data_IF_583233496115
#
_entry.id   IF_583233496115
#
_cell.length_a   1.000
_cell.length_b   1.000
_cell.length_c   1.000
_cell.angle_alpha   90.00
_cell.angle_beta   90.00
_cell.angle_gamma   90.00
#
_symmetry.space_group_name_H-M   'P 1'
#
loop_
_entity.id
_entity.type
_entity.pdbx_description
1 polymer ?
#
# COMPACT_ATOMS: atom_id res chain seq x y z
N UNK A 1 34.96 2.72 -53.47
CA UNK A 1 33.79 3.27 -52.39
C UNK A 1 32.66 3.73 -53.16
N UNK A 2 31.59 3.28 -53.07
CA UNK A 2 30.54 3.35 -53.21
C UNK A 2 29.46 4.08 -52.26
N UNK A 3 29.10 5.21 -52.34
CA UNK A 3 28.31 5.54 -50.82
C UNK A 3 27.04 4.67 -51.40
N UNK A 4 27.11 4.16 -49.40
CA UNK A 4 25.63 3.75 -49.29
C UNK A 4 24.90 4.57 -48.85
N UNK A 5 23.54 4.82 -49.75
CA UNK A 5 23.03 5.98 -49.43
C UNK A 5 22.05 4.91 -48.15
N UNK A 6 21.41 6.50 -47.46
CA UNK A 6 21.06 6.02 -46.44
C UNK A 6 19.04 5.70 -46.38
N UNK A 7 18.92 5.09 -47.60
CA UNK A 7 17.86 4.67 -47.76
C UNK A 7 17.45 3.24 -47.58
N UNK A 8 16.31 3.19 -46.41
CA UNK A 8 15.54 2.30 -46.14
C UNK A 8 16.34 1.30 -44.93
N UNK A 9 15.91 1.77 -43.75
CA UNK A 9 15.62 1.03 -42.40
C UNK A 9 14.29 0.72 -42.44
N UNK A 10 13.78 0.11 -42.90
CA UNK A 10 12.14 -0.51 -42.82
C UNK A 10 11.68 -0.63 -41.47
N UNK A 11 11.17 0.39 -40.41
CA UNK A 11 11.04 0.16 -38.97
C UNK A 11 9.66 -0.82 -39.37
N UNK A 12 9.72 -2.29 -39.44
CA UNK A 12 8.86 -2.83 -38.63
C UNK A 12 8.19 -2.94 -37.10
N UNK A 13 7.24 -2.47 -37.09
CA UNK A 13 6.34 -2.70 -36.29
C UNK A 13 5.39 -3.45 -36.09
N UNK A 14 5.57 -4.60 -34.68
CA UNK A 14 4.14 -5.49 -34.76
C UNK A 14 3.87 -5.22 -33.81
N UNK A 15 2.31 -4.90 -34.01
CA UNK A 15 1.22 -5.05 -32.57
C UNK A 15 0.63 -6.03 -32.26
N UNK A 16 0.34 -6.74 -31.08
CA UNK A 16 -0.22 -8.01 -30.76
C UNK A 16 -1.43 -7.44 -30.23
N UNK A 17 -2.58 -8.61 -31.05
CA UNK A 17 -3.84 -8.20 -29.64
C UNK A 17 -3.67 -8.75 -28.62
N UNK A 18 -4.72 -8.75 -27.79
CA UNK A 18 -4.37 -8.96 -25.98
C UNK A 18 -4.64 -10.62 -25.86
N UNK A 19 -3.58 -10.74 -25.42
CA UNK A 19 -3.41 -12.73 -25.03
C UNK A 19 -2.62 -13.04 -26.33
N UNK A 20 -2.47 -12.20 -27.96
CA UNK A 20 -1.53 -12.86 -28.33
C UNK A 20 -0.25 -12.67 -28.11
N UNK A 21 0.63 -13.70 -28.39
CA UNK A 21 2.10 -13.88 -27.88
C UNK A 21 2.53 -14.53 -29.07
N UNK A 22 4.39 -14.10 -28.93
CA UNK A 22 5.29 -14.58 -29.57
C UNK A 22 6.21 -15.74 -29.59
N UNK A 23 5.38 -17.13 -30.67
CA UNK A 23 5.93 -18.56 -30.06
C UNK A 23 6.85 -19.20 -31.11
N UNK A 24 7.08 -18.59 -32.30
CA UNK A 24 8.22 -19.17 -33.02
C UNK A 24 8.72 -18.30 -33.71
N UNK A 25 10.64 -18.08 -33.41
CA UNK A 25 11.20 -17.11 -34.28
C UNK A 25 11.32 -17.82 -35.35
N UNK A 26 11.28 -17.01 -36.71
CA UNK A 26 11.57 -17.54 -38.52
C UNK A 26 13.50 -16.89 -38.43
N UNK A 27 13.77 -17.35 -38.95
CA UNK A 27 14.99 -16.79 -39.38
C UNK A 27 16.02 -17.61 -40.96
N UNK A 28 16.71 -16.67 -41.58
CA UNK A 28 17.09 -16.95 -42.87
C UNK A 28 18.53 -16.46 -42.48
N UNK A 29 19.83 -17.13 -42.23
CA UNK A 29 21.15 -16.74 -41.94
C UNK A 29 21.96 -17.38 -42.79
N UNK A 30 23.18 -16.92 -43.64
CA UNK A 30 23.95 -17.41 -44.15
C UNK A 30 24.91 -18.36 -43.61
N UNK A 31 26.50 -18.62 -44.13
CA UNK A 31 27.30 -19.43 -43.59
C UNK A 31 28.38 -18.69 -42.99
N UNK A 32 27.94 -17.62 -42.82
CA UNK A 32 28.96 -16.59 -41.96
C UNK A 32 28.24 -15.71 -41.14
N UNK A 33 27.05 -16.32 -40.43
CA UNK A 33 26.45 -16.36 -39.76
C UNK A 33 25.46 -14.80 -39.07
N UNK A 34 25.48 -14.82 -41.03
CA UNK A 34 24.69 -13.13 -40.77
C UNK A 34 23.02 -13.52 -41.17
N UNK A 35 22.11 -12.54 -40.05
CA UNK A 35 20.57 -12.95 -40.48
C UNK A 35 20.21 -11.96 -41.57
N UNK A 36 19.81 -12.45 -42.85
CA UNK A 36 19.24 -11.60 -43.95
C UNK A 36 17.80 -11.43 -43.99
N UNK A 37 16.88 -12.89 -43.37
CA UNK A 37 15.76 -12.58 -42.67
C UNK A 37 15.09 -13.11 -41.33
N UNK A 38 14.26 -12.38 -41.22
CA UNK A 38 14.05 -12.44 -39.13
C UNK A 38 12.66 -12.46 -39.20
N UNK A 39 11.46 -13.38 -38.98
CA UNK A 39 10.11 -13.50 -38.79
C UNK A 39 9.77 -13.65 -37.37
N UNK A 40 8.56 -13.43 -37.15
CA UNK A 40 7.75 -14.28 -36.10
C UNK A 40 6.78 -14.62 -36.19
N UNK A 41 6.47 -16.04 -35.35
CA UNK A 41 4.83 -16.36 -35.37
C UNK A 41 4.73 -16.24 -34.18
N UNK A 42 3.06 -15.99 -34.18
CA UNK A 42 2.42 -15.92 -33.10
C UNK A 42 1.52 -16.71 -32.49
N UNK A 43 0.96 -16.98 -31.04
CA UNK A 43 0.22 -17.84 -30.89
C UNK A 43 -1.24 -18.02 -31.63
N UNK A 44 -1.42 -16.80 -32.50
CA UNK A 44 -2.56 -17.02 -33.19
C UNK A 44 -2.47 -17.25 -34.94
N UNK A 45 -1.23 -17.65 -35.05
CA UNK A 45 -0.52 -18.15 -36.65
C UNK A 45 -0.55 -17.04 -37.21
N UNK A 46 -0.44 -15.81 -36.65
CA UNK A 46 0.14 -14.69 -37.72
C UNK A 46 1.64 -14.70 -37.83
N UNK A 47 2.16 -14.22 -38.60
CA UNK A 47 3.30 -14.63 -39.41
C UNK A 47 4.04 -13.34 -39.71
N UNK A 48 4.74 -12.55 -39.28
CA UNK A 48 5.20 -10.76 -39.68
C UNK A 48 6.86 -11.29 -39.86
N UNK A 49 7.22 -10.91 -41.30
CA UNK A 49 8.68 -11.56 -41.65
C UNK A 49 9.30 -10.34 -42.50
N UNK A 50 10.96 -9.88 -42.50
CA UNK A 50 11.61 -8.67 -42.83
C UNK A 50 12.49 -9.58 -43.39
N UNK A 51 12.79 -9.09 -44.81
CA UNK A 51 14.06 -9.88 -45.26
C UNK A 51 13.58 -9.98 -46.48
N UNK A 52 14.22 -10.67 -47.19
CA UNK A 52 13.91 -10.59 -48.64
C UNK A 52 14.00 -12.19 -49.13
N UNK A 53 14.33 -13.23 -48.25
CA UNK A 53 14.71 -14.45 -48.38
C UNK A 53 13.91 -15.04 -47.70
N UNK A 54 12.17 -16.04 -48.11
CA UNK A 54 11.31 -16.17 -47.79
C UNK A 54 11.27 -17.61 -47.52
N UNK A 55 11.99 -18.38 -48.54
CA UNK A 55 11.76 -19.64 -49.00
C UNK A 55 12.32 -20.88 -48.20
N UNK A 56 13.35 -20.84 -47.86
CA UNK A 56 14.30 -21.20 -46.65
C UNK A 56 14.12 -20.52 -44.94
N UNK A 57 13.48 -20.43 -44.34
CA UNK A 57 13.05 -19.91 -43.06
C UNK A 57 13.74 -21.62 -42.68
N UNK A 58 14.60 -21.08 -41.06
CA UNK A 58 14.47 -21.78 -40.31
C UNK A 58 13.68 -21.62 -38.88
N UNK A 59 13.42 -22.57 -38.05
CA UNK A 59 12.50 -21.64 -37.25
C UNK A 59 12.98 -22.45 -36.12
N UNK A 60 13.02 -21.18 -34.79
CA UNK A 60 12.88 -21.75 -33.54
C UNK A 60 11.65 -21.36 -32.35
N UNK A 61 11.26 -22.68 -32.19
CA UNK A 61 9.54 -22.86 -31.30
C UNK A 61 10.52 -22.24 -29.89
N UNK A 62 9.54 -21.88 -28.74
CA UNK A 62 9.34 -21.36 -27.41
C UNK A 62 9.20 -22.74 -26.59
N UNK A 63 9.87 -23.26 -25.58
CA UNK A 63 9.49 -24.24 -24.82
C UNK A 63 7.76 -24.25 -24.41
N UNK A 64 7.65 -25.33 -24.37
CA UNK A 64 5.90 -25.71 -23.62
C UNK A 64 5.91 -24.71 -22.63
N UNK A 65 4.50 -24.03 -22.49
CA UNK A 65 4.14 -22.95 -21.32
C UNK A 65 4.88 -21.77 -21.77
N UNK A 66 5.96 -21.50 -22.51
CA UNK A 66 6.42 -19.46 -22.65
C UNK A 66 6.28 -19.05 -23.90
N UNK A 67 6.82 -18.02 -23.95
CA UNK A 67 6.91 -17.19 -24.80
C UNK A 67 8.07 -16.67 -25.12
N UNK A 68 8.35 -15.95 -26.32
CA UNK A 68 9.57 -15.02 -26.69
C UNK A 68 9.33 -13.85 -26.23
N UNK A 69 9.83 -12.78 -25.71
CA UNK A 69 9.69 -11.50 -25.09
C UNK A 69 11.39 -10.85 -24.71
N UNK A 70 11.42 -9.56 -24.72
CA UNK A 70 12.30 -8.62 -25.03
C UNK A 70 13.65 -9.32 -25.85
N UNK A 71 13.09 -8.66 -27.01
CA UNK A 71 14.35 -9.13 -28.33
C UNK A 71 14.96 -7.93 -28.16
N UNK A 72 16.43 -8.53 -28.70
CA UNK A 72 17.83 -7.28 -28.47
C UNK A 72 18.73 -7.78 -29.76
N UNK A 73 18.83 -7.46 -30.82
CA UNK A 73 19.56 -7.66 -31.83
C UNK A 73 21.10 -7.03 -31.55
N UNK A 74 22.44 -7.96 -32.45
CA UNK A 74 23.66 -7.39 -31.95
C UNK A 74 24.16 -7.32 -33.58
N UNK A 75 24.20 -6.03 -34.16
CA UNK A 75 25.18 -5.66 -35.05
C UNK A 75 26.20 -5.86 -35.78
N UNK A 76 26.60 -6.71 -36.64
CA UNK A 76 28.11 -6.25 -37.05
C UNK A 76 28.33 -5.20 -37.46
N UNK A 77 29.26 -4.12 -37.12
CA UNK A 77 29.49 -2.83 -38.02
C UNK A 77 30.23 -3.12 -39.19
N UNK A 78 31.21 -4.19 -39.47
CA UNK A 78 32.04 -4.39 -40.55
C UNK A 78 30.84 -4.90 -41.50
N UNK A 79 30.15 -6.04 -41.72
CA UNK A 79 29.40 -6.52 -42.53
C UNK A 79 27.76 -6.05 -42.53
N UNK A 80 27.51 -5.07 -42.12
CA UNK A 80 26.10 -3.93 -41.86
C UNK A 80 25.04 -4.74 -41.24
N UNK A 81 25.06 -6.16 -41.13
CA UNK A 81 24.18 -7.00 -40.53
C UNK A 81 23.78 -7.34 -39.42
N UNK A 82 22.57 -7.84 -39.31
CA UNK A 82 22.56 -8.55 -37.78
C UNK A 82 23.31 -9.78 -37.83
N UNK A 83 23.89 -10.40 -36.44
CA UNK A 83 25.01 -11.37 -36.59
C UNK A 83 24.07 -11.77 -35.17
N UNK A 84 23.42 -11.87 -34.23
CA UNK A 84 22.31 -12.44 -33.39
C UNK A 84 21.25 -11.50 -32.81
N UNK A 85 20.19 -12.71 -32.73
CA UNK A 85 19.38 -12.01 -31.63
C UNK A 85 19.09 -12.54 -29.79
N UNK A 86 19.03 -12.21 -29.04
CA UNK A 86 18.79 -12.53 -27.74
C UNK A 86 17.18 -12.16 -27.56
N UNK A 87 17.35 -13.15 -26.91
CA UNK A 87 15.33 -12.49 -25.88
C UNK A 87 15.36 -13.48 -24.99
N UNK A 88 14.31 -13.00 -23.88
CA UNK A 88 13.99 -13.73 -22.77
C UNK A 88 13.09 -14.37 -22.82
N UNK A 89 12.55 -15.58 -21.81
CA UNK A 89 11.56 -16.28 -21.80
C UNK A 89 10.93 -16.06 -21.02
N UNK A 90 9.45 -16.11 -20.86
CA UNK A 90 8.48 -15.48 -20.28
C UNK A 90 6.73 -16.65 -20.06
N UNK A 91 6.61 -17.11 -19.19
CA UNK A 91 5.81 -18.33 -19.03
C UNK A 91 4.54 -17.45 -19.63
N UNK A 92 3.64 -18.70 -20.43
CA UNK A 92 2.35 -18.67 -20.66
C UNK A 92 1.29 -18.98 -19.64
N UNK A 93 0.94 -17.37 -19.27
CA UNK A 93 -0.06 -17.43 -18.00
C UNK A 93 -1.16 -19.02 -18.37
N UNK A 94 -0.95 -19.97 -18.68
CA UNK A 94 -1.72 -21.06 -18.86
C UNK A 94 -3.18 -20.90 -18.26
N UNK A 95 -3.42 -20.31 -17.26
CA UNK A 95 -4.54 -19.59 -16.13
C UNK A 95 -4.69 -18.38 -16.50
N UNK A 96 -5.19 -17.11 -17.04
CA UNK A 96 -5.85 -16.58 -16.27
C UNK A 96 -6.46 -17.53 -15.00
N UNK A 97 -5.93 -17.58 -14.13
CA UNK A 97 -6.22 -17.97 -12.67
C UNK A 97 -7.60 -17.06 -12.53
N UNK A 98 -8.88 -17.55 -12.49
CA UNK A 98 -9.91 -16.65 -11.69
C UNK A 98 -9.03 -16.01 -10.84
N UNK A 99 -8.28 -15.29 -10.41
CA UNK A 99 -7.91 -14.68 -9.62
C UNK A 99 -9.10 -14.22 -8.44
N UNK A 100 -9.32 -15.49 -7.41
CA UNK A 100 -10.38 -15.45 -6.86
C UNK A 100 -10.95 -14.02 -6.68
N UNK A 101 -11.57 -13.04 -7.40
CA UNK A 101 -11.91 -11.56 -7.46
C UNK A 101 -12.55 -11.21 -6.05
N UNK A 102 -13.18 -11.91 -5.47
CA UNK A 102 -13.40 -11.93 -4.08
C UNK A 102 -12.09 -12.11 -2.65
N UNK A 103 -11.32 -13.06 -3.29
CA UNK A 103 -9.79 -12.46 -2.44
C UNK A 103 -9.19 -11.42 -2.82
N UNK A 104 -9.15 -11.06 -3.94
CA UNK A 104 -8.23 -9.66 -4.43
C UNK A 104 -8.97 -8.67 -3.97
N UNK A 105 -9.91 -8.57 -3.94
CA UNK A 105 -11.20 -7.81 -3.60
C UNK A 105 -11.35 -7.19 -2.27
N UNK A 106 -11.10 -8.46 -1.32
CA UNK A 106 -11.34 -7.99 0.13
C UNK A 106 -9.73 -8.00 0.12
N UNK A 107 -8.52 -8.08 0.09
CA UNK A 107 -7.25 -7.84 -0.04
C UNK A 107 -6.82 -6.39 -0.54
N UNK A 108 -7.10 -6.45 -1.38
CA UNK A 108 -6.99 -5.31 -2.17
C UNK A 108 -7.73 -3.60 -1.51
N UNK A 109 -8.69 -3.62 -0.94
CA UNK A 109 -10.11 -3.04 -0.87
C UNK A 109 -10.31 -2.88 1.04
N UNK A 110 -10.29 -4.47 1.36
CA UNK A 110 -10.31 -4.81 2.65
C UNK A 110 -9.08 -4.35 3.69
N UNK A 111 -7.85 -4.73 2.97
CA UNK A 111 -7.00 -4.47 3.91
C UNK A 111 -6.23 -3.58 3.53
N UNK A 112 -5.59 -2.72 1.90
CA UNK A 112 -5.03 -1.78 1.45
C UNK A 112 -6.38 -0.67 1.37
N UNK A 113 -7.38 -0.63 1.20
CA UNK A 113 -8.44 0.26 1.03
C UNK A 113 -8.76 0.81 3.04
N UNK A 114 -9.00 0.04 3.89
CA UNK A 114 -9.51 0.25 5.08
C UNK A 114 -7.66 1.03 5.52
N UNK A 115 -6.62 0.46 5.78
CA UNK A 115 -5.53 0.83 5.58
C UNK A 115 -5.56 2.17 5.08
N UNK A 116 -5.88 2.52 4.05
CA UNK A 116 -5.93 4.03 3.19
C UNK A 116 -6.53 4.75 3.85
N UNK A 117 -8.05 4.36 4.52
CA UNK A 117 -9.10 5.61 5.33
C UNK A 117 -8.26 5.59 6.20
N UNK A 118 -7.90 4.66 6.98
CA UNK A 118 -7.30 4.75 8.69
C UNK A 118 -5.83 5.75 8.51
N UNK A 119 -4.41 5.47 7.31
CA UNK A 119 -3.61 6.28 6.91
C UNK A 119 -4.03 7.97 6.65
N UNK A 120 -5.53 8.02 5.89
CA UNK A 120 -5.67 9.11 4.82
C UNK A 120 -4.54 9.35 3.96
N UNK A 121 -4.25 8.60 3.84
CA UNK A 121 -3.26 8.62 2.07
C UNK A 121 -3.93 8.80 0.95
N UNK A 122 -3.79 10.22 0.65
CA UNK A 122 -4.96 11.27 -0.02
C UNK A 122 -3.95 10.38 -1.51
N UNK A 123 -2.89 10.08 -1.82
CA UNK A 123 -2.38 8.93 -2.91
C UNK A 123 -3.06 8.03 -3.00
N UNK A 124 -2.65 7.22 -2.41
CA UNK A 124 -3.41 5.91 -1.99
C UNK A 124 -4.75 5.56 -1.90
N UNK A 125 -5.76 6.53 -1.69
CA UNK A 125 -7.28 7.02 -1.55
C UNK A 125 -7.36 7.49 -3.48
N UNK A 126 -7.18 8.33 -3.86
CA UNK A 126 -6.64 8.66 -5.46
C UNK A 126 -6.74 7.20 -6.05
N UNK A 127 -5.16 6.29 -5.95
CA UNK A 127 -5.08 5.01 -6.99
C UNK A 127 -6.23 4.04 -6.89
N UNK A 128 -6.74 3.99 -5.73
CA UNK A 128 -8.14 2.88 -5.25
C UNK A 128 -9.46 3.59 -5.88
N UNK A 129 -9.90 4.51 -5.73
CA UNK A 129 -10.50 5.07 -6.93
C UNK A 129 -10.13 5.21 -8.18
N UNK A 130 -9.16 5.38 -8.27
CA UNK A 130 -8.88 4.64 -10.19
C UNK A 130 -9.05 3.43 -10.35
N UNK A 131 -8.32 2.64 -9.62
CA UNK A 131 -8.61 1.21 -9.67
C UNK A 131 -10.23 0.84 -9.88
N UNK A 132 -10.66 1.19 -9.34
CA UNK A 132 -12.24 1.10 -9.02
C UNK A 132 -12.79 1.16 -9.78
N UNK A 133 -12.97 2.46 -10.58
CA UNK A 133 -13.37 2.96 -11.84
C UNK A 133 -12.57 2.67 -13.18
N UNK A 134 -11.87 1.74 -12.97
CA UNK A 134 -10.90 1.35 -14.34
C UNK A 134 -11.14 -0.14 -14.25
N UNK A 135 -11.78 -0.85 -13.24
CA UNK A 135 -11.32 -1.97 -13.38
C UNK A 135 -12.81 -2.88 -12.97
N UNK A 136 -13.35 -2.03 -12.60
CA UNK A 136 -14.77 -2.23 -11.65
C UNK A 136 -14.69 -3.44 -10.30
N UNK A 137 -13.56 -4.11 -10.00
CA UNK A 137 -13.12 -4.51 -8.77
C UNK A 137 -13.53 -3.29 -7.31
N UNK A 138 -13.90 -4.36 -6.30
CA UNK A 138 -14.58 -3.27 -5.41
C UNK A 138 -15.65 -2.57 -5.16
N UNK A 139 -16.19 -2.73 -6.45
CA UNK A 139 -17.33 -1.68 -6.81
C UNK A 139 -18.58 -1.44 -5.57
N UNK A 140 -18.72 -3.12 -4.64
CA UNK A 140 -19.74 -3.45 -4.30
C UNK A 140 -19.07 -2.71 -2.25
N UNK A 141 -17.89 -2.56 -2.35
CA UNK A 141 -16.97 -2.54 -1.17
C UNK A 141 -17.10 -0.66 -1.17
N UNK A 142 -16.72 -0.31 -2.72
CA UNK A 142 -16.71 1.41 -2.38
C UNK A 142 -17.87 2.12 -1.68
N UNK A 143 -18.91 1.63 -1.70
CA UNK A 143 -19.58 2.79 -0.34
C UNK A 143 -19.30 1.91 1.05
N UNK A 144 -18.82 1.11 1.36
CA UNK A 144 -18.17 0.98 2.61
C UNK A 144 -16.67 1.56 2.87
N UNK A 145 -15.82 2.20 1.86
CA UNK A 145 -14.88 2.62 1.61
C UNK A 145 -15.08 4.26 1.67
N UNK A 146 -16.48 5.12 0.89
CA UNK A 146 -16.79 6.49 0.63
C UNK A 146 -17.44 6.01 2.49
N UNK A 147 -18.26 5.47 2.95
CA UNK A 147 -18.58 5.46 3.82
C UNK A 147 -17.97 5.77 5.42
N UNK A 148 -16.49 5.24 5.23
CA UNK A 148 -16.08 5.04 6.37
C UNK A 148 -14.73 6.67 5.78
N UNK A 149 -14.45 6.73 4.85
CA UNK A 149 -13.51 7.80 4.60
C UNK A 149 -14.84 9.43 4.67
N UNK A 150 -16.19 9.21 4.32
CA UNK A 150 -16.80 10.56 4.69
C UNK A 150 -17.06 10.14 6.04
N UNK A 151 -17.47 9.27 7.13
CA UNK A 151 -17.39 9.14 8.51
C UNK A 151 -16.41 9.49 9.42
N UNK A 152 -14.93 9.38 8.71
CA UNK A 152 -13.83 9.62 9.52
C UNK A 152 -13.34 11.01 9.02
N UNK A 153 -13.97 11.99 10.14
CA UNK A 153 -13.67 13.19 9.95
C UNK A 153 -12.60 13.37 10.70
N UNK A 154 -11.07 13.69 9.79
CA UNK A 154 -9.99 13.62 11.06
C UNK A 154 -10.10 14.89 11.73
N UNK A 155 -9.51 15.04 12.37
CA UNK A 155 -9.29 16.56 13.72
C UNK A 155 -8.43 17.68 13.24
N UNK A 156 -7.73 16.77 12.63
CA UNK A 156 -6.14 17.43 12.01
C UNK A 156 -5.97 17.82 10.52
N UNK A 157 -6.24 18.88 10.41
CA UNK A 157 -5.18 19.36 9.09
C UNK A 157 -5.09 21.27 10.36
N UNK A 158 -3.58 21.15 10.34
CA UNK A 158 -2.69 22.16 10.34
C UNK A 158 -1.86 21.95 12.01
N UNK A 159 -2.08 22.09 13.14
CA UNK A 159 -1.50 22.19 14.19
C UNK A 159 -1.20 21.22 15.60
N UNK A 160 -0.48 19.80 15.32
CA UNK A 160 -0.67 18.72 15.78
C UNK A 160 0.56 19.41 17.23
N UNK A 161 1.34 20.02 17.12
CA UNK A 161 2.82 20.47 18.05
C UNK A 161 1.74 20.86 19.48
N UNK A 162 0.79 21.64 19.59
CA UNK A 162 0.12 22.51 20.31
C UNK A 162 -0.85 21.33 21.15
N UNK A 163 -1.24 20.13 20.42
CA UNK A 163 -2.23 19.31 21.12
C UNK A 163 -1.76 18.30 21.67
N UNK A 164 -0.25 17.89 21.74
CA UNK A 164 0.31 16.55 22.92
C UNK A 164 0.75 17.48 23.86
N UNK A 165 0.33 16.96 25.21
CA UNK A 165 1.06 16.89 26.12
C UNK A 165 2.56 15.59 26.30
N UNK A 166 3.54 16.18 27.06
CA UNK A 166 4.74 15.10 26.79
C UNK A 166 4.41 14.79 28.31
N UNK A 167 4.26 13.53 28.89
CA UNK A 167 3.66 13.10 29.66
C UNK A 167 5.29 12.58 30.64
N UNK A 168 5.93 12.18 30.06
CA UNK A 168 7.45 11.30 30.07
C UNK A 168 8.36 11.83 29.79
N UNK A 169 9.19 12.41 29.47
CA UNK A 169 10.96 12.43 28.61
C UNK A 169 11.90 11.62 29.16
N UNK A 170 12.07 11.04 28.65
CA UNK A 170 13.06 9.81 29.16
C UNK A 170 14.84 9.79 28.29
N UNK A 171 15.46 9.52 28.98
CA UNK A 171 16.91 9.79 27.96
C UNK A 171 17.18 10.92 27.25
N UNK A 172 17.11 11.02 26.44
CA UNK A 172 17.16 12.26 25.29
C UNK A 172 15.83 13.30 25.46
N UNK A 173 15.01 12.00 25.52
CA UNK A 173 13.60 12.79 25.11
C UNK A 173 12.94 12.29 24.34
N UNK A 174 11.81 12.74 23.67
CA UNK A 174 10.92 12.54 22.35
C UNK A 174 11.33 13.64 21.65
N UNK A 175 11.94 13.45 20.07
CA UNK A 175 12.26 14.63 19.28
C UNK A 175 10.91 14.42 18.27
N UNK A 176 10.82 15.27 17.72
CA UNK A 176 9.83 15.81 16.73
C UNK A 176 10.49 16.24 15.42
N UNK A 177 9.93 15.60 14.46
CA UNK A 177 10.71 16.16 13.10
C UNK A 177 9.73 16.38 12.29
N UNK A 178 9.71 16.94 11.06
CA UNK A 178 8.71 17.13 10.10
C UNK A 178 9.47 16.38 8.60
N UNK A 179 8.80 15.65 8.20
CA UNK A 179 8.81 15.69 6.53
C UNK A 179 8.82 16.92 5.61
N UNK A 180 9.16 16.42 4.49
CA UNK A 180 9.04 17.53 3.70
C UNK A 180 7.80 17.30 2.82
N UNK A 181 6.61 16.42 3.50
CA UNK A 181 5.22 16.40 3.26
C UNK A 181 4.33 16.77 3.86
N UNK A 182 5.08 17.89 5.09
CA UNK A 182 4.10 18.36 6.47
C UNK A 182 3.78 17.35 7.09
N UNK A 183 4.27 16.18 7.16
CA UNK A 183 3.92 15.12 8.11
C UNK A 183 5.07 15.01 9.50
N UNK A 184 4.48 15.35 10.55
CA UNK A 184 4.88 15.22 11.78
C UNK A 184 5.12 14.08 12.36
N UNK A 185 6.20 13.48 13.26
CA UNK A 185 6.88 12.37 13.56
C UNK A 185 7.65 12.30 14.62
N UNK A 186 7.41 11.47 15.66
CA UNK A 186 8.42 11.42 17.28
C UNK A 186 8.57 10.74 17.45
N UNK A 187 10.05 10.89 17.23
CA UNK A 187 11.11 9.45 17.90
C UNK A 187 11.48 9.52 19.53
N UNK A 188 11.15 8.30 19.94
CA UNK A 188 11.58 8.39 21.35
C UNK A 188 13.21 8.16 21.08
N UNK A 189 13.47 8.51 22.27
CA UNK A 189 14.84 7.96 22.70
C UNK A 189 15.03 6.58 23.88
N UNK A 190 16.42 6.45 24.21
CA UNK A 190 16.81 4.93 24.83
C UNK A 190 15.66 5.13 26.47
N UNK A 191 14.96 6.42 26.82
CA UNK A 191 14.66 6.28 27.85
C UNK A 191 13.08 5.99 27.44
N UNK A 192 12.27 5.50 28.73
CA UNK A 192 10.85 5.51 28.29
C UNK A 192 10.20 6.98 28.19
N UNK A 193 10.37 7.30 26.92
CA UNK A 193 9.12 8.71 26.73
C UNK A 193 7.83 8.32 26.79
N UNK A 194 6.59 8.92 26.65
CA UNK A 194 5.60 9.18 26.55
C UNK A 194 4.86 10.63 26.48
N UNK A 195 3.65 10.84 25.45
CA UNK A 195 3.05 12.05 24.87
C UNK A 195 1.52 11.67 25.12
N UNK A 196 0.76 12.58 25.14
CA UNK A 196 -0.82 12.17 25.23
C UNK A 196 -1.32 13.51 24.24
N UNK A 197 -2.47 12.69 24.14
CA UNK A 197 -3.70 13.71 23.41
C UNK A 197 -5.03 13.25 24.13
N UNK A 198 -5.35 14.37 24.39
CA UNK A 198 -6.48 14.62 25.24
C UNK A 198 -7.78 15.22 24.22
N UNK A 199 -8.99 14.87 24.80
CA UNK A 199 -10.22 15.13 23.67
C UNK A 199 -11.50 14.54 24.76
N UNK A 200 -12.20 16.28 24.45
CA UNK A 200 -13.50 16.57 25.15
C UNK A 200 -14.47 15.95 24.07
N UNK A 201 -15.26 14.91 24.10
CA UNK A 201 -15.93 14.46 23.32
C UNK A 201 -17.13 15.28 22.50
N UNK A 202 -17.66 15.91 23.92
CA UNK A 202 -18.73 17.06 23.23
C UNK A 202 -18.30 18.47 22.46
N UNK A 203 -17.17 18.98 22.49
CA UNK A 203 -16.27 19.63 21.87
C UNK A 203 -15.54 19.40 20.16
N UNK A 204 -15.50 18.07 20.25
CA UNK A 204 -15.09 17.40 18.76
C UNK A 204 -16.04 16.80 18.23
N UNK A 205 -17.25 15.88 18.40
CA UNK A 205 -18.16 15.14 17.79
C UNK A 205 -19.41 15.88 18.04
N UNK A 206 -20.63 15.89 17.19
CA UNK A 206 -21.99 16.29 17.02
C UNK A 206 -22.43 15.18 18.00
N UNK A 207 -24.36 15.99 18.36
CA UNK A 207 -25.11 15.66 19.58
C UNK A 207 -25.46 13.96 19.16
N UNK A 208 -25.45 13.50 17.76
CA UNK A 208 -26.03 12.43 17.01
C UNK A 208 -24.65 11.67 17.35
N UNK A 209 -23.72 11.77 17.38
CA UNK A 209 -22.43 11.11 17.77
C UNK A 209 -22.13 10.92 18.70
N UNK A 210 -22.48 11.88 19.66
CA UNK A 210 -22.41 11.42 21.30
C UNK A 210 -23.18 10.43 21.86
N UNK A 211 -24.70 10.43 21.33
CA UNK A 211 -25.71 9.49 21.62
C UNK A 211 -24.91 8.37 21.24
N UNK A 212 -24.68 7.60 19.55
CA UNK A 212 -24.58 6.55 19.18
C UNK A 212 -23.26 6.15 19.86
N UNK A 213 -22.54 6.90 20.61
CA UNK A 213 -21.22 6.31 21.14
C UNK A 213 -21.70 6.16 22.86
N UNK A 214 -22.63 6.48 23.64
CA UNK A 214 -23.03 6.52 24.91
C UNK A 214 -24.22 5.11 24.48
N UNK A 215 -24.81 4.75 23.58
CA UNK A 215 -25.71 3.79 22.94
C UNK A 215 -24.94 2.30 22.80
N UNK A 216 -23.43 2.58 22.15
CA UNK A 216 -22.52 1.60 21.94
C UNK A 216 -22.41 1.10 20.47
N UNK A 217 -23.16 1.98 19.91
CA UNK A 217 -23.51 1.86 18.25
C UNK A 217 -22.35 2.89 17.50
N UNK A 218 -21.24 3.39 18.04
CA UNK A 218 -20.22 3.52 17.73
C UNK A 218 -18.75 3.07 18.51
N UNK A 219 -18.17 2.86 17.75
CA UNK A 219 -16.16 2.81 18.72
C UNK A 219 -15.51 3.82 18.56
N UNK A 220 -14.71 4.41 19.71
CA UNK A 220 -13.78 5.34 19.84
C UNK A 220 -12.76 4.66 19.20
N UNK A 221 -11.81 5.13 18.33
CA UNK A 221 -10.76 4.62 17.75
C UNK A 221 -9.96 5.61 17.87
N UNK A 222 -8.51 5.20 18.42
CA UNK A 222 -7.27 5.84 18.52
C UNK A 222 -5.90 5.11 17.91
N UNK A 223 -5.39 5.77 17.28
CA UNK A 223 -4.07 4.86 16.44
C UNK A 223 -3.08 5.53 15.89
N UNK A 224 -2.04 5.06 15.58
CA UNK A 224 -0.76 5.49 14.69
C UNK A 224 -0.21 4.71 14.03
N UNK A 225 1.17 5.32 12.68
CA UNK A 225 1.87 4.21 12.52
C UNK A 225 3.35 4.46 13.35
N UNK A 226 3.35 2.82 13.46
CA UNK A 226 4.45 2.44 14.06
C UNK A 226 5.78 2.14 13.26
N UNK A 227 6.98 2.11 13.17
CA UNK A 227 8.16 2.11 12.63
C UNK A 227 9.30 1.69 13.63
N UNK A 228 10.06 0.82 13.75
CA UNK A 228 11.59 0.90 14.33
C UNK A 228 12.70 1.30 13.33
N UNK A 229 13.47 2.07 14.56
CA UNK A 229 14.43 2.68 13.52
C UNK A 229 15.54 2.27 13.20
N UNK A 230 15.21 0.51 13.28
CA UNK A 230 16.31 -0.12 12.96
C UNK A 230 17.22 -1.17 13.94
N UNK A 231 16.85 -0.54 15.18
CA UNK A 231 17.75 -1.05 16.62
C UNK A 231 16.86 -2.07 17.07
N UNK A 232 15.74 -1.96 17.04
CA UNK A 232 14.38 -2.41 18.21
C UNK A 232 13.90 -1.56 18.67
N UNK A 233 12.38 -1.46 18.97
CA UNK A 233 11.95 -0.71 19.72
C UNK A 233 10.74 -1.10 20.26
N UNK A 234 10.43 -0.60 21.53
CA UNK A 234 9.04 -1.44 22.21
C UNK A 234 8.38 0.35 22.13
N UNK A 235 6.99 -0.11 21.73
CA UNK A 235 5.96 0.82 21.73
C UNK A 235 4.42 -0.29 22.66
N UNK A 236 3.91 1.70 22.81
CA UNK A 236 2.28 0.96 23.66
C UNK A 236 1.36 2.01 23.30
N UNK A 237 0.37 1.64 23.10
CA UNK A 237 -0.60 2.76 22.59
C UNK A 237 -1.84 2.63 23.61
N UNK A 238 -1.87 3.50 24.18
CA UNK A 238 -3.26 3.38 25.65
C UNK A 238 -4.44 4.42 25.33
N UNK A 239 -5.49 3.64 25.47
CA UNK A 239 -6.93 4.62 24.83
C UNK A 239 -7.38 4.48 26.86
N UNK A 240 -7.54 5.98 27.43
CA UNK A 240 -8.23 5.94 28.57
C UNK A 240 -9.77 6.64 28.23
N UNK A 241 -10.76 6.43 28.96
CA UNK A 241 -12.51 6.87 28.56
C UNK A 241 -12.60 7.17 29.89
N UNK A 242 -13.13 8.77 30.09
CA UNK A 242 -13.46 9.08 31.28
C UNK A 242 -14.89 9.78 31.66
N UNK A 243 -15.55 9.67 32.35
CA UNK A 243 -16.88 10.15 32.72
C UNK A 243 -17.23 11.89 33.04
N UNK A 244 -18.01 12.42 33.48
CA UNK A 244 -18.25 13.79 33.77
C UNK A 244 -17.87 13.80 34.78
N UNK A 245 -17.25 13.53 35.71
CA UNK A 245 -16.91 13.88 37.12
C UNK A 245 -15.42 13.55 36.77
N UNK A 246 -14.84 13.64 35.44
CA UNK A 246 -13.54 12.76 35.61
C UNK A 246 -12.70 11.35 36.28
N UNK A 247 -13.25 10.64 36.25
CA UNK A 247 -13.06 9.28 37.08
C UNK A 247 -13.08 8.45 35.35
N UNK A 248 -11.89 7.75 35.59
CA UNK A 248 -11.19 6.91 34.21
C UNK A 248 -12.05 5.12 34.25
N UNK A 249 -13.11 5.41 33.76
CA UNK A 249 -14.32 4.29 33.35
C UNK A 249 -13.56 3.35 32.45
N UNK A 250 -12.87 3.27 31.77
CA UNK A 250 -12.27 2.61 30.25
C UNK A 250 -10.68 2.92 30.38
N UNK A 251 -9.98 1.83 30.63
CA UNK A 251 -8.35 1.85 29.99
C UNK A 251 -8.24 0.42 28.75
N UNK A 252 -7.81 1.08 27.52
CA UNK A 252 -7.14 -0.15 26.41
C UNK A 252 -5.64 0.11 26.32
N UNK A 253 -5.34 -1.02 25.52
CA UNK A 253 -3.75 -0.97 25.73
C UNK A 253 -3.65 -2.11 24.60
N UNK A 254 -2.78 -1.65 23.97
CA UNK A 254 -1.89 -2.46 22.62
C UNK A 254 -0.54 -2.24 22.40
N UNK A 255 -0.03 -3.37 23.22
CA UNK A 255 1.81 -3.37 23.42
C UNK A 255 2.77 -3.77 21.74
N UNK A 256 3.56 -3.57 21.73
CA UNK A 256 4.04 -4.16 20.77
C UNK A 256 5.34 -4.00 20.94
N UNK A 257 5.84 -5.28 21.39
CA UNK A 257 7.61 -5.63 21.97
C UNK A 257 8.03 -5.68 20.76
N UNK A 258 7.75 -5.85 19.35
CA UNK A 258 8.54 -5.47 18.43
C UNK A 258 8.05 -5.55 17.32
N UNK A 259 8.90 -4.12 16.47
CA UNK A 259 8.18 -3.36 15.69
C UNK A 259 9.35 -3.66 13.94
N UNK A 260 8.02 -3.59 13.47
CA UNK A 260 8.75 -3.72 12.24
C UNK A 260 9.76 -2.17 11.66
N UNK A 261 10.61 -2.70 10.57
CA UNK A 261 11.51 -1.43 9.83
C UNK A 261 10.62 -0.24 8.83
N UNK A 262 9.36 -1.30 8.52
CA UNK A 262 8.25 -0.22 7.64
C UNK A 262 7.20 0.54 8.59
N UNK A 263 6.88 1.18 8.48
CA UNK A 263 5.61 1.81 9.08
C UNK A 263 4.38 0.82 8.94
N UNK A 264 3.98 0.24 10.05
CA UNK A 264 3.21 -0.24 10.07
C UNK A 264 2.01 0.17 11.09
N UNK A 265 0.43 0.60 10.76
CA UNK A 265 -0.63 1.24 11.54
C UNK A 265 -0.85 0.28 12.97
N UNK A 266 -1.21 0.81 13.87
CA UNK A 266 -1.57 0.59 15.24
C UNK A 266 -2.92 0.43 15.69
N UNK A 267 -3.74 0.60 16.46
CA UNK A 267 -5.02 0.88 16.83
C UNK A 267 -5.48 0.12 18.52
N UNK A 268 -5.91 1.36 19.19
CA UNK A 268 -6.38 0.84 20.29
C UNK A 268 -7.84 1.28 20.07
N UNK A 269 -9.14 0.36 20.81
CA UNK A 269 -10.62 1.08 20.71
C UNK A 269 -11.12 1.02 22.28
N UNK A 270 -12.36 1.24 22.00
CA UNK A 270 -13.52 1.58 22.87
C UNK A 270 -14.75 1.24 22.39
N UNK A 271 -15.59 0.55 22.98
CA UNK A 271 -17.40 0.29 22.91
C UNK A 271 -17.70 0.52 24.09
N UNK A 272 -18.69 1.63 24.52
CA UNK A 272 -19.74 1.66 25.61
C UNK A 272 -20.58 0.51 25.54
N UNK A 273 -20.28 0.09 26.88
CA UNK A 273 -21.40 -1.49 26.96
C UNK A 273 -22.03 -1.10 27.91
N UNK A 274 -21.54 -0.58 29.15
CA UNK A 274 -22.74 -0.22 30.07
C UNK A 274 -23.49 1.85 29.76
N UNK A 275 -24.63 1.43 29.47
CA UNK A 275 -25.19 3.28 28.96
C UNK A 275 -25.51 3.60 29.90
N UNK A 276 -25.28 3.33 31.36
CA UNK A 276 -25.61 3.96 32.63
C UNK A 276 -24.29 5.39 33.07
N UNK A 277 -23.15 5.00 32.53
CA UNK A 277 -22.05 5.62 32.46
C UNK A 277 -22.06 6.62 31.26
N UNK A 278 -22.22 7.51 31.58
CA UNK A 278 -21.90 8.97 30.84
C UNK A 278 -20.66 9.68 30.84
N UNK A 279 -19.86 8.97 29.35
CA UNK A 279 -18.44 9.54 29.00
C UNK A 279 -18.67 10.73 28.50
N UNK A 280 -17.42 11.55 28.66
CA UNK A 280 -17.30 12.95 28.17
C UNK A 280 -15.95 12.96 27.64
N UNK A 281 -15.03 12.38 28.24
CA UNK A 281 -13.08 12.59 27.35
C UNK A 281 -12.82 11.29 27.41
N UNK A 282 -11.75 11.37 26.49
CA UNK A 282 -11.21 10.34 26.14
C UNK A 282 -9.44 10.72 26.31
N UNK A 283 -8.51 10.16 26.67
CA UNK A 283 -7.12 10.44 26.26
C UNK A 283 -6.23 9.04 25.69
N UNK A 284 -5.70 9.41 24.70
CA UNK A 284 -4.76 8.47 23.83
C UNK A 284 -3.56 9.40 23.84
N UNK A 285 -2.97 8.12 24.81
CA UNK A 285 -1.33 7.96 25.06
C UNK A 285 -0.51 6.96 24.33
N UNK A 286 0.60 7.64 23.72
CA UNK A 286 1.64 7.06 22.99
C UNK A 286 2.74 7.24 24.21
N UNK A 287 3.32 5.66 23.92
CA UNK A 287 4.71 5.66 24.80
C UNK A 287 5.72 4.82 24.29
N UNK A 288 6.81 4.93 23.80
CA UNK A 288 7.69 4.17 23.71
C UNK A 288 9.50 4.25 24.10
N UNK A 289 10.26 3.67 23.53
CA UNK A 289 11.61 3.35 24.13
C UNK A 289 12.46 2.25 23.07
N UNK A 290 13.68 3.13 22.92
CA UNK A 290 14.94 1.68 22.06
C UNK A 290 14.67 0.47 23.44
N UNK A 291 14.82 -0.51 23.01
CA UNK A 291 15.93 -1.85 23.71
C UNK A 291 17.12 -2.07 23.71
N UNK A 292 18.18 -1.47 23.03
CA UNK A 292 19.14 -1.43 23.20
C UNK A 292 19.98 -0.54 24.13
N UNK A 293 19.27 0.47 24.74
CA UNK A 293 19.91 1.26 25.27
C UNK A 293 20.47 2.32 24.44
N UNK A 294 20.53 2.63 23.42
CA UNK A 294 21.80 3.84 22.72
C UNK A 294 21.30 4.69 23.31
N UNK A 295 22.66 5.55 23.60
CA UNK A 295 22.16 7.49 23.28
C UNK A 295 21.84 7.83 22.38
N UNK A 296 20.85 8.36 22.04
CA UNK A 296 19.69 9.17 21.32
C UNK A 296 18.57 8.84 20.56
N UNK A 297 17.75 8.87 19.31
CA UNK A 297 16.91 8.75 19.04
C UNK A 297 16.29 7.87 18.18
N UNK A 298 17.16 6.76 19.28
CA UNK A 298 16.67 5.36 18.19
C UNK A 298 15.79 4.42 19.14
N UNK A 299 14.86 4.88 19.47
CA UNK A 299 13.28 4.50 19.58
C UNK A 299 12.63 4.22 18.82
N UNK A 300 11.14 4.06 18.77
CA UNK A 300 10.32 3.93 17.45
C UNK A 300 9.97 5.06 16.77
N UNK A 301 9.36 4.97 16.16
CA UNK A 301 9.15 6.30 15.23
C UNK A 301 7.89 6.17 15.57
N UNK A 302 7.03 7.38 15.83
CA UNK A 302 5.26 7.46 15.81
C UNK A 302 5.12 8.29 14.39
N UNK A 303 4.23 8.08 13.19
CA UNK A 303 3.60 9.17 12.49
C UNK A 303 1.96 8.95 12.48
N UNK A 304 1.35 9.82 11.93
CA UNK A 304 -0.18 10.16 11.96
C UNK A 304 -1.01 9.47 12.96
N UNK A 305 -0.83 9.93 14.14
CA UNK A 305 -1.62 10.22 15.10
C UNK A 305 -3.07 10.26 14.98
N UNK A 306 -3.89 9.75 14.90
CA UNK A 306 -5.42 10.06 15.09
C UNK A 306 -6.46 9.51 16.12
N UNK A 307 -7.56 10.26 16.12
CA UNK A 307 -8.40 10.32 16.74
C UNK A 307 -9.73 9.96 15.93
N UNK A 308 -10.92 8.70 16.37
CA UNK A 308 -11.90 9.27 15.28
C UNK A 308 -12.54 8.17 15.63
N UNK A 309 -14.38 8.37 15.22
CA UNK A 309 -15.17 7.21 15.52
C UNK A 309 -15.84 6.24 14.51
N UNK A 310 -16.15 5.11 15.00
CA UNK A 310 -16.62 4.16 14.35
C UNK A 310 -18.20 3.43 14.10
N UNK A 311 -18.86 4.14 13.03
CA UNK A 311 -20.55 3.06 13.51
C UNK A 311 -19.96 1.42 13.33
N UNK A 312 -20.58 0.87 14.31
CA UNK A 312 -20.85 -0.38 14.64
C UNK A 312 -22.69 -0.69 14.40
N UNK A 313 -23.61 0.12 14.11
CA UNK A 313 -24.89 -0.05 14.16
C UNK A 313 -25.26 -1.83 13.72
N UNK A 314 -24.72 -1.81 12.66
CA UNK A 314 -25.15 -2.78 11.85
C UNK A 314 -24.82 -3.97 11.81
N UNK A 315 -25.11 -5.50 11.81
CA UNK A 315 -24.07 -6.66 11.92
C UNK A 315 -22.92 -6.57 10.54
N UNK A 316 -22.96 -5.79 9.32
CA UNK A 316 -22.31 -6.19 8.44
C UNK A 316 -21.15 -4.82 9.04
N UNK A 317 -21.31 -4.22 9.83
CA UNK A 317 -20.31 -3.10 10.52
C UNK A 317 -19.44 -3.34 11.76
N UNK A 318 -20.20 -4.35 12.24
CA UNK A 318 -19.99 -5.45 13.38
C UNK A 318 -19.03 -5.87 13.22
N UNK A 319 -19.01 -6.58 12.35
CA UNK A 319 -18.06 -8.01 11.31
C UNK A 319 -16.73 -7.17 11.34
N UNK A 320 -16.89 -5.98 10.10
CA UNK A 320 -16.20 -5.69 9.54
C UNK A 320 -14.93 -4.81 10.24
N UNK A 321 -15.31 -4.07 11.82
CA UNK A 321 -14.65 -3.72 12.86
C UNK A 321 -14.06 -4.43 13.71
N UNK A 322 -14.47 -5.87 14.06
CA UNK A 322 -14.23 -6.91 14.18
C UNK A 322 -13.00 -7.70 13.52
N UNK A 323 -13.08 -7.55 12.37
CA UNK A 323 -12.18 -8.32 11.25
C UNK A 323 -10.78 -7.41 11.32
N UNK A 324 -11.00 -6.13 11.08
CA UNK A 324 -9.83 -4.90 10.52
C UNK A 324 -9.86 -4.02 11.61
N UNK A 325 -10.05 -3.88 13.02
CA UNK A 325 -9.85 -3.13 14.24
C UNK A 325 -9.42 -3.94 15.62
N UNK A 326 -10.74 -4.77 15.98
CA UNK A 326 -10.24 -5.32 17.11
C UNK A 326 -9.03 -6.62 16.86
N UNK A 327 -8.28 -6.52 15.70
CA UNK A 327 -7.16 -8.05 15.77
C UNK A 327 -5.99 -7.42 16.51
#
# INVERSE_FOLDING_TARGET
MGLCSEERIQHLKIELDNGEYINEILYYADKEYLIYTIGFKTSNNKNYICGENVQELKSKKSPQGYHFTNFKGNYRKCDEGLSSIGFDLQLINEKETEVDTTKFDEFVIGQLGMRSVFQNNKNNLKYLNLLIKNTGLGKDHFQVFEYYNNLCENVLKGELQNKFEVLKDGGNGIQIGNQEDENIHFTFSYGQGAFCWKIDLRQNFNQEQISKIKEGKMAIVAGCNLQDSGFGGEAKLTLKIYDNENVQVAKKTNLQDSLNKQPKFFSVYYVQKDQSINIEKAEFIISGKDVKFWAGYYGPTVSYPQFKVIPIEQDKELQLFNKYIKL
#
